data_IF_673925440016
#
_entry.id   IF_673925440016
#
_cell.length_a   1.000
_cell.length_b   1.000
_cell.length_c   1.000
_cell.angle_alpha   90.00
_cell.angle_beta   90.00
_cell.angle_gamma   90.00
#
_symmetry.space_group_name_H-M   'P 1'
#
loop_
_entity.id
_entity.type
_entity.pdbx_description
1 polymer ?
#
# COMPACT_ATOMS: atom_id res chain seq x y z
N UNK A 1 -9.59 -6.67 38.14
CA UNK A 1 -9.88 -8.04 37.32
C UNK A 1 -9.73 -7.42 36.29
N UNK A 2 -8.57 -6.93 35.30
CA UNK A 2 -8.83 -6.80 33.94
C UNK A 2 -8.44 -7.87 33.22
N UNK A 3 -9.43 -7.76 32.08
CA UNK A 3 -9.77 -9.22 31.33
C UNK A 3 -8.18 -9.00 30.58
N UNK A 4 -7.51 -10.12 30.35
CA UNK A 4 -6.28 -10.59 29.48
C UNK A 4 -7.04 -10.80 28.46
N UNK A 5 -6.98 -10.08 27.05
CA UNK A 5 -7.38 -10.50 25.50
C UNK A 5 -6.70 -11.18 25.18
N UNK A 6 -7.43 -12.28 25.19
CA UNK A 6 -6.15 -13.60 24.70
C UNK A 6 -5.87 -13.40 23.22
N UNK A 7 -5.34 -12.47 22.50
CA UNK A 7 -4.40 -12.79 21.22
C UNK A 7 -5.13 -14.31 20.94
N UNK A 8 -6.22 -14.50 20.19
CA UNK A 8 -6.04 -16.27 19.26
C UNK A 8 -5.06 -16.51 18.69
N UNK A 9 -4.17 -17.23 18.77
CA UNK A 9 -2.99 -17.46 17.54
C UNK A 9 -3.65 -18.09 16.39
N UNK A 10 -4.08 -17.64 15.14
CA UNK A 10 -4.49 -18.28 14.18
C UNK A 10 -3.79 -19.17 13.76
N UNK A 11 -4.38 -20.17 13.70
CA UNK A 11 -3.49 -21.50 13.12
C UNK A 11 -3.15 -21.79 12.14
N UNK A 12 -2.18 -21.37 11.87
CA UNK A 12 -1.25 -21.38 10.32
C UNK A 12 -1.62 -23.05 9.80
N UNK A 13 -2.56 -23.09 8.92
CA UNK A 13 -2.69 -24.07 8.17
C UNK A 13 -2.03 -24.23 6.80
N UNK A 14 -1.19 -25.22 6.35
CA UNK A 14 -0.31 -25.54 5.14
C UNK A 14 -1.44 -25.04 3.98
N UNK A 15 -2.51 -25.18 4.16
CA UNK A 15 -3.80 -24.87 3.19
C UNK A 15 -4.11 -23.85 3.25
N UNK A 16 -3.80 -23.24 4.05
CA UNK A 16 -4.14 -21.47 4.27
C UNK A 16 -3.44 -20.16 3.86
N UNK A 17 -4.13 -19.52 3.46
CA UNK A 17 -3.24 -18.44 2.85
C UNK A 17 -3.08 -17.54 4.06
N UNK A 18 -2.03 -17.05 4.80
CA UNK A 18 -2.02 -16.63 6.28
C UNK A 18 -2.49 -15.02 6.08
N UNK A 19 -1.90 -14.48 5.07
CA UNK A 19 -2.18 -12.87 4.56
C UNK A 19 -3.85 -12.81 4.59
N UNK A 20 -4.52 -13.67 3.41
CA UNK A 20 -6.16 -13.67 3.47
C UNK A 20 -6.83 -14.07 4.62
N UNK A 21 -6.47 -15.27 5.17
CA UNK A 21 -6.83 -15.58 7.06
C UNK A 21 -7.23 -13.99 7.68
N UNK A 22 -5.49 -13.48 7.27
CA UNK A 22 -5.74 -12.38 8.84
C UNK A 22 -6.36 -11.13 7.94
N UNK A 23 -7.13 -11.06 6.69
CA UNK A 23 -8.47 -10.04 6.23
C UNK A 23 -9.31 -10.84 6.00
N UNK A 24 -9.57 -12.03 6.45
CA UNK A 24 -10.96 -12.48 6.71
C UNK A 24 -12.50 -11.98 7.25
N UNK A 25 -11.80 -11.16 8.44
CA UNK A 25 -12.79 -10.25 8.83
C UNK A 25 -13.20 -8.48 8.51
N UNK A 26 -11.78 -8.31 7.34
CA UNK A 26 -11.97 -7.19 6.74
C UNK A 26 -12.47 -6.49 5.90
N UNK A 27 -14.02 -5.82 5.67
CA UNK A 27 -14.95 -5.59 4.55
C UNK A 27 -14.44 -4.54 4.08
N UNK A 28 -13.59 -3.53 4.25
CA UNK A 28 -13.23 -2.34 3.47
C UNK A 28 -12.34 -2.00 3.43
N UNK A 29 -10.83 -2.73 2.76
CA UNK A 29 -9.59 -3.09 2.81
C UNK A 29 -9.49 -1.85 1.60
N UNK A 30 -8.13 -0.95 2.27
CA UNK A 30 -7.21 -0.35 1.36
C UNK A 30 -5.72 -1.39 0.87
N UNK A 31 -5.80 -1.06 -0.30
CA UNK A 31 -4.10 -1.95 -0.72
C UNK A 31 -3.52 -0.62 -1.22
N UNK A 32 -2.31 -0.06 -0.84
CA UNK A 32 -1.60 0.86 -1.72
C UNK A 32 -0.04 0.24 -1.43
N UNK A 33 0.51 1.16 -2.87
CA UNK A 33 1.91 1.19 -3.14
C UNK A 33 2.77 1.87 -1.94
N UNK A 34 3.80 1.57 -1.44
CA UNK A 34 4.35 1.76 -0.66
C UNK A 34 5.37 3.25 -0.93
N UNK A 35 6.24 2.58 -1.79
CA UNK A 35 7.76 2.94 -2.37
C UNK A 35 7.14 4.18 -3.62
N UNK A 36 6.13 4.13 -4.23
CA UNK A 36 5.17 4.70 -5.05
C UNK A 36 5.81 4.29 -6.14
N UNK A 37 5.81 5.09 -7.70
CA UNK A 37 6.00 4.58 -8.81
C UNK A 37 4.99 3.47 -9.06
N UNK A 38 5.47 1.97 -9.57
CA UNK A 38 4.87 0.77 -9.66
C UNK A 38 4.37 -0.04 -8.54
N UNK A 39 4.83 0.20 -8.01
CA UNK A 39 4.13 -0.17 -6.64
C UNK A 39 3.04 -1.25 -5.71
N UNK A 40 1.87 -0.06 -6.60
CA UNK A 40 0.28 -0.60 -6.80
C UNK A 40 0.22 -1.47 -7.18
N UNK A 41 1.03 -1.68 -8.06
CA UNK A 41 0.98 -3.10 -9.32
C UNK A 41 1.63 -3.88 -8.74
N UNK A 42 1.95 -4.55 -7.93
CA UNK A 42 2.53 -5.24 -6.91
C UNK A 42 1.12 -5.98 -6.42
N UNK A 43 0.42 -4.95 -5.74
CA UNK A 43 -0.62 -4.74 -5.55
C UNK A 43 -2.06 -6.06 -5.93
N UNK A 44 -1.99 -5.47 -7.09
CA UNK A 44 -2.57 -6.06 -8.08
C UNK A 44 -3.66 -7.30 -7.83
N UNK A 45 -2.69 -8.31 -7.38
CA UNK A 45 -3.03 -9.69 -7.40
C UNK A 45 -4.05 -9.75 -6.11
N UNK A 46 -3.75 -9.08 -5.23
CA UNK A 46 -4.44 -9.26 -3.86
C UNK A 46 -5.85 -8.26 -4.10
N UNK A 47 -5.48 -7.08 -5.04
CA UNK A 47 -6.89 -6.41 -5.14
C UNK A 47 -7.98 -7.23 -5.31
N UNK A 48 -7.64 -7.69 -6.74
CA UNK A 48 -8.41 -8.63 -7.55
C UNK A 48 -9.03 -9.69 -6.80
N UNK A 49 -8.42 -10.24 -6.03
CA UNK A 49 -8.47 -11.24 -5.25
C UNK A 49 -10.06 -10.76 -4.23
N UNK A 50 -9.69 -9.99 -3.12
CA UNK A 50 -10.71 -9.34 -2.50
C UNK A 50 -12.13 -8.84 -3.27
N UNK A 51 -11.55 -8.30 -4.19
CA UNK A 51 -12.68 -7.95 -4.86
C UNK A 51 -13.28 -9.55 -5.62
N UNK A 52 -13.01 -10.16 -5.67
CA UNK A 52 -13.70 -11.30 -5.87
C UNK A 52 -14.78 -11.77 -4.74
N UNK A 53 -13.82 -11.76 -3.33
CA UNK A 53 -14.23 -12.28 -2.64
C UNK A 53 -15.94 -11.02 -2.06
N UNK A 54 -16.06 -10.16 -2.65
CA UNK A 54 -17.41 -9.32 -2.74
C UNK A 54 -16.86 -8.10 -1.56
N UNK A 55 -15.54 -7.94 -1.25
CA UNK A 55 -14.79 -6.52 -0.21
C UNK A 55 -14.75 -5.88 -0.97
N UNK A 56 -14.97 -3.90 -0.10
CA UNK A 56 -15.19 -2.88 -1.08
C UNK A 56 -13.26 -2.49 -0.85
N UNK A 57 -12.69 -2.99 -1.64
CA UNK A 57 -11.20 -2.06 -1.96
C UNK A 57 -10.89 -0.58 -2.59
N UNK A 58 -10.07 -0.37 -1.70
CA UNK A 58 -9.62 1.29 -2.70
C UNK A 58 -8.47 1.08 -2.84
N UNK A 59 -7.72 1.36 -3.94
CA UNK A 59 -6.61 1.53 -4.48
C UNK A 59 -5.84 3.08 -3.82
N UNK A 60 -4.32 2.75 -3.83
CA UNK A 60 -3.62 3.94 -3.38
C UNK A 60 -2.33 3.75 -4.04
N UNK A 61 -1.46 4.92 -4.22
CA UNK A 61 -0.13 4.96 -4.71
C UNK A 61 0.11 6.13 -3.68
N UNK A 62 1.96 5.57 -3.20
CA UNK A 62 2.43 7.52 -3.40
C UNK A 62 3.40 8.29 -4.56
N UNK A 63 2.37 9.02 -5.39
CA UNK A 63 2.91 9.26 -6.21
C UNK A 63 4.33 9.85 -6.75
N UNK A 64 4.77 9.43 -7.54
CA UNK A 64 5.89 10.21 -8.27
C UNK A 64 5.65 11.15 -9.62
N UNK A 65 4.44 11.11 -9.58
CA UNK A 65 3.86 12.18 -10.31
C UNK A 65 3.73 13.32 -9.50
N UNK A 66 3.76 14.93 -10.60
CA UNK A 66 3.27 15.97 -9.76
C UNK A 66 1.70 16.16 -9.63
N UNK A 67 1.49 16.18 -8.66
CA UNK A 67 -0.14 16.12 -8.04
C UNK A 67 -0.59 17.61 -8.10
N UNK A 68 0.25 18.71 -7.94
CA UNK A 68 0.03 19.95 -8.01
C UNK A 68 -1.29 20.66 -9.29
N UNK A 69 -1.04 19.96 -10.38
CA UNK A 69 -1.13 20.61 -11.55
C UNK A 69 -3.11 20.36 -11.77
N UNK A 70 -3.46 19.46 -10.39
CA UNK A 70 -5.03 18.65 -10.59
C UNK A 70 -5.86 19.79 -9.98
N UNK A 71 -7.32 19.81 -10.73
CA UNK A 71 -8.18 20.23 -10.25
C UNK A 71 -8.67 19.90 -8.83
N UNK A 72 -9.05 21.18 -7.58
CA UNK A 72 -9.46 21.17 -6.61
C UNK A 72 -10.49 20.35 -6.22
N UNK A 73 -11.49 19.56 -6.92
CA UNK A 73 -12.13 18.86 -7.01
C UNK A 73 -11.99 16.98 -7.31
N UNK A 74 -10.52 17.29 -7.50
CA UNK A 74 -9.66 15.75 -7.93
C UNK A 74 -9.49 15.66 -6.17
N UNK A 75 -9.04 16.37 -5.28
CA UNK A 75 -8.51 16.53 -4.04
C UNK A 75 -9.56 16.08 -3.08
N UNK A 76 -9.18 14.88 -2.29
CA UNK A 76 -9.90 14.42 -1.07
C UNK A 76 -9.67 14.94 0.18
N UNK A 77 -7.89 15.37 0.15
CA UNK A 77 -7.13 16.23 1.29
C UNK A 77 -6.20 16.86 0.76
N UNK A 78 -5.70 18.14 1.75
CA UNK A 78 -4.47 18.32 0.72
C UNK A 78 -3.12 17.77 0.31
N UNK A 79 -2.96 16.17 0.13
CA UNK A 79 -1.65 15.40 0.09
C UNK A 79 -2.44 14.55 -0.78
N UNK A 80 -3.42 14.23 -0.91
CA UNK A 80 -4.45 13.07 -1.47
C UNK A 80 -5.39 13.18 -2.87
N UNK A 81 -4.89 12.96 -3.82
CA UNK A 81 -5.90 12.80 -5.06
C UNK A 81 -6.70 11.74 -5.04
N UNK A 82 -8.42 12.35 -5.68
CA UNK A 82 -8.58 10.75 -6.65
C UNK A 82 -8.53 10.68 -7.78
N UNK A 83 -7.98 9.61 -8.26
CA UNK A 83 -7.66 9.74 -9.93
C UNK A 83 -8.71 8.54 -10.58
N UNK A 84 -9.10 9.36 -11.99
CA UNK A 84 -9.64 8.63 -12.58
C UNK A 84 -9.22 8.38 -13.85
N UNK A 85 -10.28 7.51 -14.73
CA UNK A 85 -9.66 7.39 -16.41
C UNK A 85 -9.60 8.60 -16.82
N UNK A 86 -10.41 9.80 -17.01
CA UNK A 86 -10.90 10.76 -17.07
C UNK A 86 -9.50 11.93 -16.70
N UNK A 87 -8.76 11.51 -15.71
CA UNK A 87 -7.85 12.69 -14.82
C UNK A 87 -6.79 12.94 -15.84
N UNK A 88 -6.94 13.69 -16.37
CA UNK A 88 -6.03 14.83 -17.51
C UNK A 88 -4.87 15.30 -16.64
N UNK A 89 -3.38 15.10 -16.77
CA UNK A 89 -2.09 15.37 -16.66
C UNK A 89 -1.21 15.02 -17.77
N UNK A 90 -0.78 16.56 -17.98
CA UNK A 90 0.27 16.59 -19.28
C UNK A 90 1.79 15.99 -18.65
N UNK A 91 1.19 14.64 -18.20
CA UNK A 91 2.60 14.36 -17.56
C UNK A 91 2.85 12.36 -18.78
N UNK A 92 4.28 11.82 -19.11
CA UNK A 92 4.23 11.14 -19.67
C UNK A 92 4.35 9.72 -18.44
N UNK A 93 4.37 10.00 -17.22
CA UNK A 93 4.45 9.40 -15.93
C UNK A 93 3.51 9.85 -15.21
N UNK A 94 2.43 8.63 -15.45
CA UNK A 94 1.10 8.78 -14.60
C UNK A 94 0.77 7.09 -14.08
N UNK A 95 1.19 6.15 -13.54
CA UNK A 95 0.66 4.62 -13.22
C UNK A 95 -0.43 4.83 -12.59
N UNK A 96 -0.92 5.99 -11.92
CA UNK A 96 -2.10 5.40 -11.51
C UNK A 96 -3.44 5.79 -12.37
N UNK A 97 -2.78 6.85 -13.39
CA UNK A 97 -3.94 7.13 -13.90
C UNK A 97 -3.81 5.88 -15.11
N UNK A 98 -2.95 5.07 -15.74
CA UNK A 98 -3.01 4.02 -16.02
C UNK A 98 -3.29 3.02 -15.95
N UNK A 99 -3.31 2.47 -14.55
CA UNK A 99 -4.21 1.75 -13.66
C UNK A 99 -5.76 2.36 -13.87
N UNK A 100 -6.15 3.72 -13.15
CA UNK A 100 -7.33 3.58 -13.41
C UNK A 100 -7.89 3.64 -14.54
N UNK A 101 -7.45 3.55 -15.48
CA UNK A 101 -8.40 3.61 -17.19
C UNK A 101 -8.08 1.95 -17.56
N UNK A 102 -6.79 1.07 -17.33
CA UNK A 102 -7.43 -0.52 -17.19
C UNK A 102 -8.30 -0.82 -16.05
N UNK A 103 -8.62 -0.59 -15.19
CA UNK A 103 -9.69 -0.91 -14.26
C UNK A 103 -11.27 -0.68 -15.32
N UNK A 104 -10.98 0.47 -15.19
CA UNK A 104 -12.45 1.09 -16.27
C UNK A 104 -12.98 -0.27 -17.37
N UNK A 105 -11.87 -0.43 -17.54
CA UNK A 105 -11.66 -1.17 -18.57
C UNK A 105 -12.26 -2.34 -18.77
N UNK A 106 -11.89 -3.21 -17.31
CA UNK A 106 -12.41 -4.03 -16.98
C UNK A 106 -13.52 -4.53 -16.20
N UNK A 107 -14.12 -3.47 -16.24
CA UNK A 107 -15.23 -2.96 -15.13
C UNK A 107 -14.84 -3.46 -13.66
N UNK A 108 -13.95 -2.76 -13.26
CA UNK A 108 -13.19 -2.92 -11.88
C UNK A 108 -13.91 -1.35 -11.06
N UNK A 109 -13.92 -0.74 -9.65
CA UNK A 109 -14.25 0.46 -9.73
C UNK A 109 -12.54 0.93 -9.78
N UNK A 110 -12.65 2.32 -10.65
CA UNK A 110 -11.64 2.78 -11.59
C UNK A 110 -11.15 3.91 -10.86
N UNK A 111 -11.20 3.99 -9.45
CA UNK A 111 -10.56 4.81 -8.71
C UNK A 111 -9.13 4.33 -8.25
N UNK A 112 -8.30 5.46 -8.41
CA UNK A 112 -6.91 4.95 -7.78
C UNK A 112 -6.48 6.84 -7.07
N UNK A 113 -6.39 6.18 -5.69
CA UNK A 113 -6.00 6.95 -4.93
C UNK A 113 -4.46 7.77 -5.07
N UNK A 114 -3.98 8.70 -5.21
CA UNK A 114 -2.71 9.01 -4.99
C UNK A 114 -2.21 9.92 -3.85
N UNK A 115 -1.04 9.43 -3.22
CA UNK A 115 -0.65 10.47 -2.31
C UNK A 115 0.39 11.10 -2.71
N UNK A 116 0.62 12.63 -2.27
CA UNK A 116 1.54 13.40 -2.83
C UNK A 116 3.02 13.30 -2.09
N UNK A 117 4.01 13.11 -2.47
CA UNK A 117 5.51 13.10 -2.33
C UNK A 117 5.74 14.41 -1.31
N UNK A 118 5.33 13.65 0.60
CA UNK A 118 5.28 14.45 1.23
C UNK A 118 6.24 14.05 2.69
N UNK A 119 6.90 14.83 3.55
CA UNK A 119 7.02 13.98 4.82
C UNK A 119 5.78 13.32 5.37
N UNK A 120 6.48 12.68 6.41
CA UNK A 120 5.41 11.64 7.18
C UNK A 120 4.21 12.24 8.43
N UNK A 121 4.62 13.37 8.70
CA UNK A 121 3.06 14.38 9.30
C UNK A 121 1.47 14.31 8.35
N UNK A 122 2.31 15.51 7.28
CA UNK A 122 1.08 15.73 6.21
C UNK A 122 0.91 14.23 5.09
N UNK A 123 1.74 13.25 5.10
CA UNK A 123 0.99 11.69 4.49
C UNK A 123 0.17 11.13 5.83
N UNK A 124 0.12 11.28 6.85
CA UNK A 124 -0.34 10.42 8.17
C UNK A 124 -1.59 10.99 7.95
N UNK A 125 -1.79 12.64 7.52
CA UNK A 125 -3.17 12.95 7.60
C UNK A 125 -4.06 12.81 6.04
N UNK A 126 -3.17 12.41 5.09
CA UNK A 126 -3.69 12.75 3.77
C UNK A 126 -4.83 10.38 4.03
N UNK A 127 -3.85 9.89 5.16
CA UNK A 127 -3.88 8.40 4.62
C UNK A 127 -5.32 8.42 5.76
N UNK A 128 -4.73 9.32 6.99
CA UNK A 128 -6.58 9.57 8.05
C UNK A 128 -7.59 9.77 6.99
N UNK A 129 -7.95 11.08 6.41
CA UNK A 129 -8.48 11.09 5.43
C UNK A 129 -9.29 10.37 4.79
N UNK A 130 -8.44 9.59 3.85
CA UNK A 130 -8.44 8.83 3.42
C UNK A 130 -9.58 7.17 4.14
N UNK A 131 -8.96 6.97 5.17
CA UNK A 131 -9.47 6.14 5.74
C UNK A 131 -10.78 6.53 6.43
N UNK A 132 -10.64 7.45 6.78
CA UNK A 132 -12.31 8.02 7.21
C UNK A 132 -13.27 8.12 6.20
N UNK A 133 -12.80 8.34 4.69
CA UNK A 133 -13.50 8.83 3.92
C UNK A 133 -14.76 7.59 3.25
N UNK A 134 -13.75 6.48 3.66
CA UNK A 134 -13.88 4.98 2.91
C UNK A 134 -14.20 3.76 4.29
N UNK A 135 -14.23 4.41 5.08
CA UNK A 135 -14.48 3.06 6.80
C UNK A 135 -13.38 2.48 6.78
N UNK A 136 -12.17 2.39 5.93
CA UNK A 136 -11.22 1.38 6.05
C UNK A 136 -10.93 0.59 7.14
N UNK A 137 -11.17 -0.55 7.24
CA UNK A 137 -10.97 -1.39 8.63
C UNK A 137 -9.88 -2.32 8.25
N UNK A 138 -9.01 -2.56 6.98
CA UNK A 138 -7.96 -2.68 7.00
C UNK A 138 -6.69 -2.26 5.88
N UNK A 139 -5.64 -2.15 5.96
CA UNK A 139 -4.62 -1.35 5.39
C UNK A 139 -3.68 -2.34 5.22
N UNK A 140 -3.76 -2.76 3.41
CA UNK A 140 -2.35 -3.58 3.46
C UNK A 140 -1.39 -2.81 2.24
N UNK A 141 0.02 -2.32 2.89
CA UNK A 141 0.94 -1.26 2.44
C UNK A 141 2.17 -2.60 1.23
N UNK A 142 1.93 -2.31 0.55
CA UNK A 142 2.55 -3.19 -0.45
C UNK A 142 4.07 -2.40 -1.21
N UNK A 143 5.21 -3.56 -1.41
CA UNK A 143 6.13 -2.78 -1.69
C UNK A 143 6.29 -4.03 -2.98
N UNK A 144 6.70 -3.66 -4.17
CA UNK A 144 7.05 -4.22 -5.32
C UNK A 144 8.20 -4.63 -5.25
N UNK A 145 9.39 -4.09 -4.56
CA UNK A 145 10.85 -4.98 -4.23
C UNK A 145 10.21 -5.36 -2.37
N UNK A 146 11.75 -5.62 -2.05
CA UNK A 146 11.86 -5.59 -0.75
C UNK A 146 12.47 -4.76 0.22
N UNK A 147 13.00 -3.45 -0.37
CA UNK A 147 13.64 -2.43 0.49
C UNK A 147 13.16 -1.80 1.33
N UNK A 148 11.45 -2.32 1.65
CA UNK A 148 10.52 -1.68 2.42
C UNK A 148 11.35 -2.55 3.69
N UNK A 149 11.90 -3.92 4.08
CA UNK A 149 12.36 -4.45 4.89
C UNK A 149 13.70 -3.56 5.60
N UNK A 150 14.53 -3.05 4.66
CA UNK A 150 15.92 -2.85 4.82
C UNK A 150 16.12 -1.60 5.78
N UNK A 151 17.00 -2.03 6.79
CA UNK A 151 17.77 -1.37 8.32
C UNK A 151 18.60 0.01 7.57
N UNK A 152 19.07 -0.11 6.64
CA UNK A 152 19.78 0.87 6.09
C UNK A 152 21.31 0.58 6.05
N UNK A 153 22.03 -0.45 6.43
CA UNK A 153 23.03 -1.13 6.85
C UNK A 153 23.81 -1.89 4.94
N UNK A 154 22.80 -1.33 3.75
CA UNK A 154 23.11 -2.46 2.86
C UNK A 154 23.85 -1.69 1.90
N UNK A 155 24.10 -1.80 0.77
CA UNK A 155 25.66 -1.21 0.17
C UNK A 155 24.80 -0.40 -1.14
N UNK A 156 23.66 -0.59 -1.32
CA UNK A 156 22.64 0.20 -1.85
C UNK A 156 21.23 0.56 -1.77
N UNK A 157 20.91 1.55 -2.07
CA UNK A 157 19.58 2.31 -1.48
C UNK A 157 18.70 2.32 -2.48
N UNK A 158 17.58 1.48 -2.88
CA UNK A 158 16.81 2.10 -3.92
C UNK A 158 15.90 3.11 -3.35
N UNK A 159 14.50 3.09 -2.86
CA UNK A 159 13.80 3.89 -2.31
C UNK A 159 13.27 3.74 -1.15
N UNK A 160 14.36 3.71 -0.14
CA UNK A 160 13.91 3.43 1.29
C UNK A 160 13.29 4.12 2.04
N UNK A 161 13.60 6.10 1.66
CA UNK A 161 12.86 6.87 2.21
C UNK A 161 11.36 7.34 1.88
N UNK A 162 10.76 6.76 0.80
CA UNK A 162 9.81 6.83 0.93
C UNK A 162 8.99 5.84 1.48
N UNK A 163 9.52 4.30 1.33
CA UNK A 163 9.02 3.37 2.19
C UNK A 163 8.82 3.70 3.74
N UNK A 164 9.36 3.85 4.36
CA UNK A 164 9.60 3.90 5.73
C UNK A 164 8.97 5.12 6.30
N UNK A 165 8.98 6.14 5.20
CA UNK A 165 7.78 7.38 5.32
C UNK A 165 6.08 6.82 5.52
N UNK A 166 6.29 5.97 4.55
CA UNK A 166 4.40 5.23 4.26
C UNK A 166 4.31 4.35 5.57
N UNK A 167 5.69 3.46 5.81
CA UNK A 167 5.23 2.80 7.10
C UNK A 167 4.79 3.64 8.42
N UNK A 168 6.22 4.72 8.66
CA UNK A 168 5.98 5.84 9.50
C UNK A 168 4.57 6.16 9.85
N UNK A 169 4.10 6.66 8.82
CA UNK A 169 2.52 7.43 8.38
C UNK A 169 1.39 6.64 9.27
N UNK A 170 1.71 4.80 8.83
CA UNK A 170 0.26 3.77 9.07
C UNK A 170 0.55 3.61 10.47
N UNK A 171 2.00 3.62 11.07
CA UNK A 171 2.18 3.05 12.02
C UNK A 171 1.62 3.91 13.66
N UNK A 172 1.43 5.04 13.38
CA UNK A 172 0.63 5.99 14.44
C UNK A 172 -1.01 6.07 14.21
N UNK A 173 -1.60 5.64 13.55
CA UNK A 173 -2.97 5.67 12.45
C UNK A 173 -3.80 4.64 13.08
N UNK A 174 -4.67 4.31 14.27
CA UNK A 174 -5.26 3.46 14.82
C UNK A 174 -6.28 2.69 13.78
N UNK A 175 -6.10 1.62 12.90
CA UNK A 175 -6.77 0.92 12.32
C UNK A 175 -6.55 -0.66 12.49
N UNK A 176 -7.88 -1.15 12.46
CA UNK A 176 -8.10 -2.54 12.75
C UNK A 176 -6.99 -3.63 12.84
N UNK A 177 -6.91 -3.81 11.11
CA UNK A 177 -5.88 -4.17 10.65
C UNK A 177 -4.85 -3.89 9.44
N UNK A 178 -3.25 -4.02 9.88
CA UNK A 178 -2.37 -3.39 8.97
C UNK A 178 -1.57 -4.29 8.97
N UNK A 179 -1.19 -4.80 7.35
CA UNK A 179 -0.14 -5.37 6.87
C UNK A 179 0.69 -4.73 5.73
N UNK A 180 1.89 -5.13 6.21
CA UNK A 180 3.14 -5.12 4.73
C UNK A 180 3.53 -6.04 4.49
N UNK A 181 3.33 -6.09 3.46
CA UNK A 181 3.49 -7.16 2.26
C UNK A 181 4.75 -6.67 1.38
N UNK A 182 5.85 -7.43 0.87
CA UNK A 182 6.55 -7.58 -0.11
C UNK A 182 6.72 -9.21 -1.01
N UNK A 183 5.81 -8.04 -2.48
CA UNK A 183 5.54 -9.34 -3.15
C UNK A 183 6.73 -10.16 -4.31
N UNK A 184 7.79 -8.71 -4.52
CA UNK A 184 8.47 -8.80 -5.37
C UNK A 184 10.50 -9.69 -4.37
N UNK A 185 9.82 -10.68 -4.02
CA UNK A 185 11.12 -11.43 -3.48
C UNK A 185 11.97 -12.10 -4.66
N UNK A 186 13.30 -11.36 -4.57
CA UNK A 186 14.37 -11.65 -5.16
C UNK A 186 14.05 -10.70 -7.18
N UNK A 187 13.08 -9.30 -7.06
CA UNK A 187 13.25 -8.38 -8.14
C UNK A 187 14.24 -7.47 -7.81
N UNK A 188 15.06 -6.66 -6.77
CA UNK A 188 15.94 -6.66 -6.44
C UNK A 188 17.27 -6.78 -6.41
N UNK A 189 17.52 -7.67 -6.76
CA UNK A 189 18.51 -8.53 -7.34
C UNK A 189 19.45 -7.81 -8.41
N UNK A 190 18.37 -6.89 -8.94
CA UNK A 190 18.40 -6.08 -10.89
C UNK A 190 18.98 -4.60 -9.97
N UNK A 191 18.72 -4.90 -8.97
CA UNK A 191 19.25 -3.11 -8.39
C UNK A 191 20.36 -3.12 -7.14
N UNK A 192 21.17 -4.68 -6.88
CA UNK A 192 21.79 -4.52 -6.25
C UNK A 192 21.62 -5.21 -4.78
N UNK A 193 20.40 -5.53 -4.55
CA UNK A 193 20.21 -6.09 -3.56
C UNK A 193 20.21 -7.24 -3.24
N UNK A 194 20.82 -7.65 -1.71
CA UNK A 194 20.98 -9.23 -1.40
C UNK A 194 20.02 -9.84 -0.70
N UNK A 195 19.77 -10.78 -1.78
CA UNK A 195 18.39 -11.97 -1.20
C UNK A 195 19.15 -12.31 0.46
N UNK A 196 20.26 -12.61 0.80
CA UNK A 196 20.51 -12.38 2.03
C UNK A 196 20.18 -11.46 3.33
N UNK A 197 20.18 -10.16 2.83
CA UNK A 197 19.72 -9.43 4.25
C UNK A 197 18.02 -8.66 4.13
N UNK A 198 17.68 -9.33 3.09
CA UNK A 198 15.76 -9.49 2.91
C UNK A 198 15.61 -10.52 4.03
N UNK A 199 16.32 -11.55 3.81
CA UNK A 199 15.90 -12.81 4.38
C UNK A 199 15.83 -12.60 6.42
N UNK A 200 17.06 -12.12 6.52
CA UNK A 200 17.31 -11.56 7.85
C UNK A 200 16.50 -10.52 8.67
N UNK A 201 15.69 -9.40 8.08
CA UNK A 201 14.85 -8.85 8.07
C UNK A 201 13.59 -9.36 8.09
N UNK A 202 13.19 -10.10 7.15
CA UNK A 202 11.81 -11.08 7.51
C UNK A 202 11.82 -11.51 8.36
N UNK A 203 12.69 -12.26 8.80
CA UNK A 203 13.06 -13.26 10.11
C UNK A 203 12.86 -12.17 11.45
N UNK A 204 13.73 -10.95 11.77
CA UNK A 204 14.12 -10.51 12.95
C UNK A 204 12.58 -9.36 12.90
N UNK A 205 12.00 -8.60 11.96
CA UNK A 205 10.18 -7.91 11.92
C UNK A 205 9.04 -9.16 12.17
N UNK A 206 9.33 -10.22 12.59
CA UNK A 206 8.26 -11.22 13.21
C UNK A 206 8.46 -11.19 14.50
N UNK A 207 9.44 -10.48 15.36
CA UNK A 207 9.36 -10.52 16.88
C UNK A 207 8.35 -9.16 17.47
#
# INVERSE_FOLDING_TARGET
MTAVKRRMISMVSLHTNPLFARLESAERVLVTGAGGGFDIYAGLPIALSLFHQGKHVQLANLSFSALEGLPLESRLAPDVAAITPETALHQAYFPERTLAQWLGLHGYPSTVHAFSRVGVQPLRAAYRALIEKYDIDAVVLVDGGTDILMRGDESGLGTPEEDLTSVAALAAIDVPERLVVSIGFGIDAYHGVSHGLVLEASCSSTR
#
